data_IF_023131602270
#
_entry.id   IF_023131602270
#
_cell.length_a   1.000
_cell.length_b   1.000
_cell.length_c   1.000
_cell.angle_alpha   90.00
_cell.angle_beta   90.00
_cell.angle_gamma   90.00
#
_symmetry.space_group_name_H-M   'P 1'
#
loop_
_entity.id
_entity.type
_entity.pdbx_description
1 polymer ?
#
# COMPACT_ATOMS: atom_id res chain seq x y z
N UNK A 1 -30.58 -3.12 0.74
CA UNK A 1 -28.94 -3.87 1.59
C UNK A 1 -28.29 -2.36 1.58
N UNK A 2 -28.40 -2.17 2.89
CA UNK A 2 -27.24 -1.04 2.80
C UNK A 2 -25.96 -1.89 3.49
N UNK A 3 -24.98 -1.06 2.62
CA UNK A 3 -23.74 -1.19 2.02
C UNK A 3 -22.82 -2.17 2.97
N UNK A 4 -22.19 -3.52 2.59
CA UNK A 4 -21.31 -4.02 4.00
C UNK A 4 -20.29 -3.68 4.49
N UNK A 5 -19.87 -2.39 4.45
CA UNK A 5 -19.13 -1.58 5.78
C UNK A 5 -19.85 -0.20 5.20
N UNK A 6 -20.73 0.03 4.93
CA UNK A 6 -20.56 2.09 4.56
C UNK A 6 -20.26 2.18 3.08
N UNK A 7 -19.92 1.57 2.10
CA UNK A 7 -19.99 1.58 0.44
C UNK A 7 -21.27 1.65 -0.19
N UNK A 8 -21.04 2.22 -1.23
CA UNK A 8 -22.39 2.60 -1.80
C UNK A 8 -22.68 1.30 -2.62
N UNK A 9 -23.83 1.23 -3.44
CA UNK A 9 -23.60 0.01 -4.75
C UNK A 9 -23.14 0.95 -6.19
N UNK A 10 -22.91 2.01 -6.08
CA UNK A 10 -21.65 2.25 -6.92
C UNK A 10 -19.97 2.33 -7.03
N UNK A 11 -19.96 2.48 -5.27
CA UNK A 11 -18.72 2.05 -5.12
C UNK A 11 -18.57 0.38 -5.49
N UNK A 12 -19.27 -0.58 -4.91
CA UNK A 12 -19.37 -1.84 -5.05
C UNK A 12 -19.08 -2.14 -6.68
N UNK A 13 -19.99 -1.67 -7.52
CA UNK A 13 -19.66 -1.44 -8.83
C UNK A 13 -18.12 -1.02 -9.36
N UNK A 14 -18.17 0.10 -8.91
CA UNK A 14 -16.73 0.82 -9.55
C UNK A 14 -15.19 -0.54 -9.18
N UNK A 15 -15.42 -0.80 -7.97
CA UNK A 15 -14.73 -2.04 -7.61
C UNK A 15 -14.36 -3.01 -8.59
N UNK A 16 -16.05 -3.62 -8.90
CA UNK A 16 -15.72 -4.46 -10.26
C UNK A 16 -15.26 -3.97 -11.22
N UNK A 17 -15.97 -3.18 -11.89
CA UNK A 17 -15.40 -2.25 -12.79
C UNK A 17 -13.87 -2.14 -12.89
N UNK A 18 -13.18 -1.94 -11.77
CA UNK A 18 -11.70 -1.47 -12.13
C UNK A 18 -11.08 -2.85 -11.69
N UNK A 19 -11.46 -3.92 -11.02
CA UNK A 19 -11.39 -5.62 -11.66
C UNK A 19 -11.42 -6.23 -13.12
N UNK A 20 -12.17 -5.85 -13.86
CA UNK A 20 -12.40 -5.75 -14.98
C UNK A 20 -12.83 -7.32 -15.16
N UNK A 21 -12.29 -7.91 -15.94
CA UNK A 21 -12.72 -9.30 -16.25
C UNK A 21 -12.51 -10.53 -15.44
N UNK A 22 -11.29 -9.95 -14.66
CA UNK A 22 -10.33 -10.72 -13.56
C UNK A 22 -11.53 -11.24 -12.22
N UNK A 23 -11.47 -12.37 -11.62
CA UNK A 23 -11.73 -12.75 -10.45
C UNK A 23 -11.36 -12.37 -9.54
N UNK A 24 -11.81 -12.39 -8.46
CA UNK A 24 -11.91 -11.68 -7.39
C UNK A 24 -12.43 -12.89 -6.01
N UNK A 25 -11.43 -13.91 -6.12
CA UNK A 25 -11.38 -15.05 -4.90
C UNK A 25 -10.75 -15.06 -4.15
N UNK A 26 -9.50 -14.60 -3.86
CA UNK A 26 -8.11 -14.66 -2.97
C UNK A 26 -7.77 -13.35 -2.85
N UNK A 27 -6.99 -13.02 -1.46
CA UNK A 27 -6.65 -12.02 -1.20
C UNK A 27 -5.95 -11.10 -2.26
N UNK A 28 -4.91 -11.98 -2.75
CA UNK A 28 -4.23 -11.61 -4.01
C UNK A 28 -4.64 -10.84 -5.09
N UNK A 29 -5.69 -10.89 -5.65
CA UNK A 29 -6.79 -11.08 -6.38
C UNK A 29 -6.78 -9.03 -6.19
N UNK A 30 -6.72 -8.49 -5.47
CA UNK A 30 -6.76 -7.28 -5.06
C UNK A 30 -5.91 -6.74 -5.95
N UNK A 31 -4.98 -6.79 -6.56
CA UNK A 31 -3.43 -6.70 -7.05
C UNK A 31 -4.60 -6.50 -8.51
N UNK A 32 -5.08 -7.23 -8.96
CA UNK A 32 -6.30 -6.98 -10.03
C UNK A 32 -6.80 -4.98 -10.22
N UNK A 33 -7.24 -4.96 -9.25
CA UNK A 33 -8.05 -3.28 -8.93
C UNK A 33 -6.63 -2.35 -8.75
N UNK A 34 -5.59 -2.50 -8.46
CA UNK A 34 -4.55 -1.76 -8.51
C UNK A 34 -3.93 -1.41 -9.67
N UNK A 35 -3.51 -2.84 -10.44
CA UNK A 35 -2.81 -2.35 -11.48
C UNK A 35 -3.60 -2.03 -12.66
N UNK A 36 -5.09 -1.63 -12.39
CA UNK A 36 -5.70 -0.84 -13.28
C UNK A 36 -5.72 0.77 -13.00
N UNK A 37 -4.79 1.04 -11.99
CA UNK A 37 -4.84 2.27 -12.01
C UNK A 37 -3.13 2.90 -12.42
N UNK A 38 -2.92 3.86 -12.64
CA UNK A 38 -1.37 4.82 -13.08
C UNK A 38 -0.82 5.09 -11.84
N UNK A 39 0.02 5.25 -11.81
CA UNK A 39 1.13 6.02 -10.81
C UNK A 39 0.48 7.49 -10.99
N UNK A 40 0.79 8.61 -9.67
CA UNK A 40 0.76 9.66 -9.95
C UNK A 40 1.86 10.36 -9.76
N UNK A 41 3.18 10.47 -11.23
CA UNK A 41 4.42 10.85 -11.13
C UNK A 41 4.87 12.49 -10.69
N UNK A 42 3.73 13.01 -10.68
CA UNK A 42 3.73 14.68 -10.30
C UNK A 42 3.55 14.49 -9.28
N UNK A 43 3.33 13.87 -7.91
CA UNK A 43 3.05 13.80 -6.94
C UNK A 43 3.67 14.72 -5.72
N UNK A 44 4.58 15.25 -6.18
CA UNK A 44 5.63 16.31 -5.50
C UNK A 44 4.94 17.76 -5.53
N UNK A 45 4.29 18.08 -6.55
CA UNK A 45 3.31 18.93 -6.66
C UNK A 45 2.06 18.94 -6.57
N UNK A 46 1.24 17.63 -6.08
CA UNK A 46 0.24 17.32 -6.07
C UNK A 46 -0.38 16.55 -4.82
N UNK A 47 0.72 16.16 -4.02
CA UNK A 47 0.47 15.48 -2.62
C UNK A 47 -0.40 15.78 -1.53
N UNK A 48 -1.32 14.55 -1.92
CA UNK A 48 -2.27 14.28 -1.39
C UNK A 48 -2.83 12.80 -1.41
N UNK A 49 -2.56 12.67 0.26
CA UNK A 49 -3.24 10.99 0.23
C UNK A 49 -4.83 10.88 0.09
N UNK A 50 -5.10 10.00 -0.48
CA UNK A 50 -6.51 9.84 -0.68
C UNK A 50 -6.93 8.25 0.61
N UNK A 51 -8.35 8.47 0.92
CA UNK A 51 -8.95 7.63 1.36
C UNK A 51 -9.07 6.65 0.42
N UNK A 52 -9.53 4.97 0.55
CA UNK A 52 -10.52 4.13 -0.06
C UNK A 52 -10.95 4.59 -1.25
N UNK A 53 -12.10 5.38 -0.47
CA UNK A 53 -13.71 5.90 -1.26
C UNK A 53 -12.74 7.05 -2.45
N UNK A 54 -11.99 7.51 -1.99
CA UNK A 54 -11.41 8.38 -2.93
C UNK A 54 -10.74 8.02 -3.84
N UNK A 55 -9.65 7.02 -3.71
CA UNK A 55 -8.94 6.27 -4.89
C UNK A 55 -9.70 5.49 -5.95
N UNK A 56 -10.66 5.14 -5.45
CA UNK A 56 -12.23 4.42 -6.42
C UNK A 56 -12.09 5.29 -7.16
N UNK A 57 -12.01 6.53 -7.37
CA UNK A 57 -12.80 7.47 -8.01
C UNK A 57 -11.31 8.05 -8.95
N UNK A 58 -10.18 7.83 -8.55
CA UNK A 58 -9.17 8.18 -9.05
C UNK A 58 -8.53 7.54 -10.02
N UNK A 59 -8.16 7.65 -11.69
CA UNK A 59 -7.31 7.22 -12.63
C UNK A 59 -5.99 7.19 -11.83
N UNK A 60 -5.31 7.82 -11.20
CA UNK A 60 -3.88 8.02 -10.99
C UNK A 60 -3.78 8.12 -9.45
N UNK A 61 -2.81 7.53 -9.07
CA UNK A 61 -2.42 7.31 -7.31
C UNK A 61 -0.96 7.09 -7.35
N UNK A 62 -0.29 7.38 -5.50
CA UNK A 62 0.61 7.42 -5.44
C UNK A 62 0.79 5.95 -4.53
N UNK A 63 2.13 5.40 -4.24
CA UNK A 63 2.10 4.50 -3.45
C UNK A 63 1.62 3.60 -1.88
N UNK A 64 1.20 4.94 -1.29
CA UNK A 64 0.85 5.15 -0.02
C UNK A 64 -0.56 5.27 -0.64
N UNK A 65 -2.23 6.01 -1.65
CA UNK A 65 -2.90 5.90 -1.48
C UNK A 65 -3.28 4.08 -2.41
N UNK A 66 -2.35 3.63 -3.27
CA UNK A 66 -2.02 2.07 -3.48
C UNK A 66 -2.55 0.66 -2.19
N UNK A 67 -1.38 1.51 -1.49
CA UNK A 67 -1.21 0.63 0.24
C UNK A 67 -2.74 0.93 0.90
N UNK A 68 -3.37 2.11 0.88
CA UNK A 68 -4.51 2.20 1.55
C UNK A 68 -5.69 1.80 1.34
N UNK A 69 -5.94 2.40 -0.28
CA UNK A 69 -7.16 1.20 -1.06
C UNK A 69 -6.78 0.02 -1.11
N UNK A 70 -5.52 -0.90 -1.49
CA UNK A 70 -5.47 -2.09 -1.04
C UNK A 70 -6.04 -2.60 0.81
N UNK A 71 -5.35 -2.07 1.53
CA UNK A 71 -5.89 -2.11 3.08
C UNK A 71 -7.38 -2.56 3.07
N UNK A 72 -8.24 -1.32 2.46
CA UNK A 72 -9.37 -1.18 2.37
C UNK A 72 -10.11 -2.18 1.77
N UNK A 73 -9.38 -2.61 0.30
CA UNK A 73 -9.99 -3.82 -0.42
C UNK A 73 -10.37 -5.19 -0.15
N UNK A 74 -9.16 -5.04 1.24
CA UNK A 74 -8.77 -6.68 1.79
C UNK A 74 -9.35 -6.70 2.98
N UNK A 75 -10.29 -5.82 3.56
CA UNK A 75 -11.39 -5.14 4.30
C UNK A 75 -12.65 -6.05 3.78
N UNK A 76 -12.59 -5.03 2.82
CA UNK A 76 -14.36 -5.26 2.30
C UNK A 76 -14.73 -6.44 1.56
N UNK A 77 -13.48 -7.16 0.94
CA UNK A 77 -13.54 -8.46 0.30
C UNK A 77 -13.65 -9.52 0.85
N UNK A 78 -12.47 -9.81 1.83
CA UNK A 78 -11.58 -10.53 2.50
C UNK A 78 -11.63 -10.42 3.87
N UNK A 79 -12.73 -10.41 4.53
CA UNK A 79 -12.66 -9.60 5.91
C UNK A 79 -11.52 -10.26 6.76
N UNK A 80 -11.58 -11.82 6.68
CA UNK A 80 -10.71 -12.92 7.62
C UNK A 80 -9.01 -12.61 7.22
N UNK A 81 -8.99 -11.83 6.17
CA UNK A 81 -7.72 -11.36 5.87
C UNK A 81 -6.72 -11.13 6.94
N UNK A 82 -6.39 -11.22 7.62
CA UNK A 82 -5.02 -10.26 7.86
C UNK A 82 -4.07 -9.40 7.30
N UNK A 83 -4.26 -8.04 7.68
CA UNK A 83 -3.39 -7.00 6.92
C UNK A 83 -2.60 -5.99 7.61
N UNK A 84 -1.67 -5.67 6.74
CA UNK A 84 -0.43 -4.41 7.55
C UNK A 84 -0.10 -3.69 6.74
N UNK A 85 0.14 -2.41 7.09
CA UNK A 85 1.39 -1.72 6.45
C UNK A 85 2.84 -1.80 6.75
N UNK A 86 3.41 -1.98 5.64
CA UNK A 86 4.97 -1.93 5.70
C UNK A 86 5.36 -0.55 5.15
N UNK A 87 6.03 0.37 5.66
CA UNK A 87 6.88 1.71 5.59
C UNK A 87 7.75 1.56 5.32
N UNK A 88 8.77 1.66 4.24
CA UNK A 88 9.61 1.96 4.23
C UNK A 88 10.45 3.02 3.61
N UNK A 89 11.67 3.69 4.00
CA UNK A 89 12.66 4.74 3.83
C UNK A 89 13.61 4.27 2.75
N UNK A 90 13.46 5.04 2.39
CA UNK A 90 15.36 4.95 1.39
C UNK A 90 15.57 6.11 1.32
N UNK A 91 16.83 6.46 0.71
CA UNK A 91 17.85 7.75 0.04
C UNK A 91 18.24 7.57 -1.32
N UNK A 92 17.86 8.32 -2.58
CA UNK A 92 18.53 8.71 -3.85
C UNK A 92 20.21 9.16 -3.34
N UNK A 93 21.20 8.68 -3.09
CA UNK A 93 22.54 9.14 -3.76
C UNK A 93 22.74 9.92 -4.68
N UNK A 94 22.08 9.59 -5.49
CA UNK A 94 22.33 11.29 -6.65
C UNK A 94 21.48 12.13 -6.27
N UNK A 95 20.78 12.58 -5.52
CA UNK A 95 19.57 13.88 -5.28
C UNK A 95 19.88 14.16 -4.18
N UNK A 96 20.58 13.30 -3.70
CA UNK A 96 20.16 13.53 -1.49
C UNK A 96 18.74 13.46 -1.14
N UNK A 97 17.93 12.82 -1.89
CA UNK A 97 16.93 13.13 -1.41
C UNK A 97 16.05 11.50 -0.62
N UNK A 98 15.50 11.92 0.31
CA UNK A 98 14.85 10.97 1.01
C UNK A 98 13.56 10.36 0.49
N UNK A 99 13.17 9.61 0.63
CA UNK A 99 11.18 9.16 -0.25
C UNK A 99 10.84 8.04 0.59
N UNK A 100 9.91 8.06 1.13
CA UNK A 100 9.33 6.88 1.98
C UNK A 100 8.64 6.17 0.37
N UNK A 101 8.17 4.58 0.70
CA UNK A 101 7.19 4.10 0.07
C UNK A 101 6.78 3.01 0.96
N UNK A 102 5.28 2.51 0.46
CA UNK A 102 4.31 2.22 1.37
C UNK A 102 3.27 1.00 0.78
N UNK A 103 3.33 -0.17 1.66
CA UNK A 103 2.58 -1.05 0.87
C UNK A 103 1.68 -1.61 1.75
N UNK A 104 0.72 -2.47 1.57
CA UNK A 104 -0.29 -3.53 2.17
C UNK A 104 0.15 -4.46 1.89
N UNK A 105 0.51 -5.10 3.27
CA UNK A 105 0.95 -6.64 3.35
C UNK A 105 -0.09 -7.29 3.68
N UNK A 106 -0.63 -8.59 3.26
CA UNK A 106 -1.43 -9.87 3.21
C UNK A 106 -0.65 -10.68 3.68
N UNK A 107 -1.62 -11.72 4.38
CA UNK A 107 -1.51 -13.32 4.39
C UNK A 107 -2.33 -14.29 3.85
N UNK A 108 -1.74 -15.12 3.21
CA UNK A 108 -2.49 -16.29 2.55
C UNK A 108 -3.57 -17.32 3.85
N UNK A 109 -3.93 -18.11 3.34
CA UNK A 109 -4.21 -19.19 4.52
C UNK A 109 -3.08 -20.35 5.24
N UNK A 110 -1.95 -20.61 4.40
CA UNK A 110 -0.71 -20.72 4.73
C UNK A 110 0.15 -19.91 5.54
N UNK A 111 -0.25 -19.33 5.81
CA UNK A 111 0.33 -18.05 6.67
C UNK A 111 1.51 -17.33 5.86
N UNK A 112 1.66 -17.29 4.69
CA UNK A 112 2.79 -16.51 3.50
C UNK A 112 2.24 -15.28 4.03
N UNK A 113 2.98 -14.18 3.71
CA UNK A 113 2.87 -12.84 3.00
C UNK A 113 3.33 -12.58 1.96
N UNK A 114 2.13 -11.89 1.52
CA UNK A 114 2.58 -10.76 0.16
C UNK A 114 2.32 -9.59 0.51
N UNK A 115 2.60 -8.69 -0.47
CA UNK A 115 1.99 -7.68 -0.80
C UNK A 115 1.66 -6.72 -1.88
N UNK A 116 1.34 -5.69 -1.35
CA UNK A 116 0.17 -4.80 -2.38
C UNK A 116 0.40 -3.41 -2.15
N UNK A 117 0.63 -2.61 -3.76
CA UNK A 117 0.66 -1.30 -3.70
C UNK A 117 1.11 -0.72 -5.15
N UNK A 118 1.29 0.12 -5.62
CA UNK A 118 1.61 1.02 -6.67
C UNK A 118 3.03 1.49 -6.76
N UNK A 119 3.97 1.66 -7.28
CA UNK A 119 5.27 2.41 -7.58
C UNK A 119 5.24 3.01 -8.96
N UNK A 120 5.98 4.09 -8.63
CA UNK A 120 7.19 4.76 -10.36
C UNK A 120 7.72 3.39 -10.50
N UNK A 121 8.95 2.76 -9.69
CA UNK A 121 9.80 1.94 -10.09
C UNK A 121 8.47 0.29 -10.33
N UNK A 122 9.56 -0.11 -11.42
CA UNK A 122 8.84 -1.43 -11.73
C UNK A 122 9.36 -2.50 -10.87
N UNK A 123 8.85 -3.37 -10.82
CA UNK A 123 8.61 -4.30 -9.66
C UNK A 123 8.83 -3.79 -7.65
N UNK A 124 8.47 -2.69 -7.76
CA UNK A 124 8.20 -2.05 -6.42
C UNK A 124 6.71 -2.26 -6.44
N UNK A 125 5.91 -2.54 -6.88
CA UNK A 125 4.80 -2.53 -6.79
C UNK A 125 3.95 -4.00 -5.80
N UNK A 126 4.24 -4.87 -5.74
CA UNK A 126 3.58 -5.86 -5.28
C UNK A 126 4.84 -6.54 -4.58
N UNK A 127 4.67 -8.09 -4.23
CA UNK A 127 5.18 -9.28 -3.78
C UNK A 127 4.12 -10.46 -3.62
N UNK A 128 4.57 -11.48 -4.31
CA UNK A 128 4.26 -12.74 -4.14
C UNK A 128 4.08 -13.54 -2.62
N UNK A 129 2.96 -13.86 -2.38
CA UNK A 129 2.63 -14.66 -0.59
C UNK A 129 3.86 -15.49 -0.73
N UNK A 130 4.95 -15.51 -0.48
CA UNK A 130 5.96 -16.11 -0.63
C UNK A 130 7.06 -15.95 0.59
N UNK A 131 6.86 -15.24 1.33
CA UNK A 131 7.49 -14.59 2.59
C UNK A 131 7.22 -15.47 3.72
N UNK A 132 8.03 -15.70 4.41
CA UNK A 132 7.49 -16.14 6.01
C UNK A 132 7.53 -15.14 7.37
N UNK A 133 7.90 -13.89 7.24
CA UNK A 133 7.33 -12.61 8.09
C UNK A 133 7.72 -11.67 7.06
N UNK A 134 7.30 -10.19 7.99
CA UNK A 134 7.33 -8.93 7.73
C UNK A 134 9.00 -8.58 6.78
N UNK A 135 9.52 -8.95 8.04
CA UNK A 135 11.09 -8.40 7.64
C UNK A 135 11.80 -8.64 6.85
N UNK A 136 11.35 -9.96 6.21
CA UNK A 136 11.85 -10.74 5.28
C UNK A 136 11.07 -9.89 3.50
N UNK A 137 9.81 -10.00 3.80
CA UNK A 137 8.97 -8.67 2.97
C UNK A 137 9.86 -7.42 2.75
N UNK A 138 10.11 -6.85 3.58
CA UNK A 138 10.80 -5.32 3.85
C UNK A 138 11.94 -5.88 3.23
N UNK A 139 13.23 -6.50 3.63
CA UNK A 139 14.30 -7.13 2.80
C UNK A 139 14.29 -7.55 1.39
N UNK A 140 13.22 -7.84 1.04
CA UNK A 140 12.76 -8.14 -0.23
C UNK A 140 13.02 -6.78 -1.27
N UNK A 141 12.19 -5.31 -0.40
CA UNK A 141 11.96 -4.15 -0.80
C UNK A 141 13.62 -3.57 -0.86
N UNK A 142 14.30 -3.97 -0.23
CA UNK A 142 15.69 -3.29 0.45
C UNK A 142 16.36 -3.56 -0.74
N UNK A 143 16.59 -4.95 -0.29
CA UNK A 143 16.98 -5.53 -1.63
C UNK A 143 17.44 -4.94 -3.46
N UNK A 144 15.92 -4.74 -3.84
CA UNK A 144 15.14 -3.98 -5.04
C UNK A 144 16.23 -2.40 -4.99
N UNK A 145 15.41 -1.73 -3.70
CA UNK A 145 16.35 -0.52 -3.87
C UNK A 145 18.05 -0.29 -3.86
N UNK A 146 18.53 -1.61 -2.91
CA UNK A 146 20.09 -1.41 -3.70
C UNK A 146 20.37 -1.60 -5.01
N UNK A 147 19.84 -2.64 -5.72
CA UNK A 147 19.69 -3.17 -6.92
C UNK A 147 19.57 -1.57 -7.84
N UNK A 148 18.72 -0.97 -7.41
CA UNK A 148 18.37 0.48 -8.23
C UNK A 148 19.23 1.33 -7.91
N UNK A 149 20.40 1.68 -6.95
CA UNK A 149 21.49 2.21 -6.65
C UNK A 149 20.91 3.29 -5.19
N UNK A 150 20.22 3.27 -4.69
CA UNK A 150 19.14 3.76 -3.66
C UNK A 150 19.52 2.89 -2.42
N UNK A 151 19.80 3.53 -1.22
CA UNK A 151 20.22 3.29 0.18
C UNK A 151 18.64 3.13 1.00
N UNK A 152 18.73 2.19 1.20
CA UNK A 152 17.20 1.61 2.47
C UNK A 152 17.58 1.87 3.61
N UNK A 153 16.95 2.62 4.26
CA UNK A 153 17.16 3.70 5.61
C UNK A 153 16.90 2.46 6.47
N UNK A 154 15.50 2.46 6.81
CA UNK A 154 14.52 2.27 7.47
C UNK A 154 13.39 1.17 7.31
N UNK A 155 12.57 0.52 8.10
CA UNK A 155 11.07 0.04 7.91
C UNK A 155 10.46 0.42 9.25
N UNK A 156 9.01 0.08 9.18
CA UNK A 156 8.26 0.11 9.91
C UNK A 156 6.94 -0.88 9.55
N UNK A 157 6.01 -1.45 10.51
CA UNK A 157 4.98 -2.25 10.27
C UNK A 157 3.86 -2.00 11.31
N UNK A 158 2.69 -2.08 10.66
CA UNK A 158 1.81 -1.61 11.82
C UNK A 158 0.32 -1.32 10.85
N UNK A 159 -1.03 -1.42 11.50
CA UNK A 159 -2.23 -1.41 10.70
C UNK A 159 -2.70 -0.17 10.86
N UNK A 160 -3.39 0.02 9.76
CA UNK A 160 -4.80 1.70 9.92
C UNK A 160 -5.36 1.92 11.01
N UNK A 161 -5.53 1.15 11.91
CA UNK A 161 -6.34 1.07 13.08
C UNK A 161 -5.35 1.56 14.19
N UNK A 162 -4.12 0.83 13.76
CA UNK A 162 -3.03 1.69 15.28
C UNK A 162 -2.12 2.76 14.20
N UNK A 163 -2.09 3.01 13.67
CA UNK A 163 -1.23 4.11 12.82
C UNK A 163 -2.40 5.32 12.97
N UNK A 164 -3.79 5.52 12.50
CA UNK A 164 -4.64 6.53 12.35
C UNK A 164 -5.79 6.07 12.93
N UNK A 165 -6.17 5.88 14.35
CA UNK A 165 -7.57 5.49 14.79
C UNK A 165 -8.52 6.59 15.04
N UNK A 166 -8.07 7.47 14.78
CA UNK A 166 -9.07 9.07 14.67
C UNK A 166 -9.65 9.23 13.38
N UNK A 167 -8.81 8.47 12.64
CA UNK A 167 -8.96 9.31 10.99
C UNK A 167 -9.80 8.02 10.17
N UNK A 168 -10.45 8.54 9.33
CA UNK A 168 -11.16 7.79 8.38
C UNK A 168 -10.96 7.79 7.02
N UNK A 169 -10.14 6.70 7.26
CA UNK A 169 -9.57 6.25 5.80
C UNK A 169 -10.02 5.49 4.32
N UNK A 170 -11.35 4.90 5.11
CA UNK A 170 -12.27 4.46 4.36
C UNK A 170 -12.87 5.76 3.31
N UNK A 171 -13.57 6.62 4.14
CA UNK A 171 -14.38 7.39 3.45
C UNK A 171 -14.47 8.68 3.39
N UNK A 172 -13.17 9.05 4.30
CA UNK A 172 -12.62 10.78 3.99
C UNK A 172 -12.53 11.50 3.07
N UNK A 173 -12.96 12.39 3.12
CA UNK A 173 -13.27 13.54 1.52
C UNK A 173 -11.91 14.23 1.58
N UNK A 174 -11.22 15.15 2.84
CA UNK A 174 -10.24 15.70 2.76
C UNK A 174 -8.63 14.95 2.29
N UNK A 175 -7.97 15.51 2.74
CA UNK A 175 -6.51 14.99 2.57
C UNK A 175 -6.48 14.26 3.63
N UNK A 176 -5.70 13.28 3.77
CA UNK A 176 -4.89 12.21 4.63
C UNK A 176 -3.47 12.32 5.12
N UNK A 177 -2.84 13.39 4.33
CA UNK A 177 -1.77 13.66 4.86
C UNK A 177 -0.89 13.39 6.36
N UNK A 178 -1.44 13.66 6.80
CA UNK A 178 -1.12 13.18 8.46
C UNK A 178 -0.72 11.19 8.75
N UNK A 179 -1.84 10.18 7.76
CA UNK A 179 -1.00 9.02 7.88
C UNK A 179 0.17 8.79 7.22
N UNK A 180 0.99 9.71 6.83
CA UNK A 180 2.34 9.80 6.58
C UNK A 180 3.22 9.88 7.05
N UNK A 181 3.35 10.99 8.17
CA UNK A 181 3.64 10.57 9.83
C UNK A 181 3.50 10.57 9.97
N UNK A 182 2.39 9.48 10.38
CA UNK A 182 2.38 8.73 11.89
C UNK A 182 2.51 7.37 11.68
N UNK A 183 3.02 6.80 10.27
CA UNK A 183 3.40 5.59 9.21
C UNK A 183 5.36 6.32 9.46
N UNK A 184 5.78 7.12 9.33
CA UNK A 184 7.41 7.19 9.79
C UNK A 184 7.29 7.23 11.23
N UNK A 185 6.24 7.73 11.83
CA UNK A 185 6.67 7.44 13.41
C UNK A 185 6.66 5.61 14.39
N UNK A 186 5.92 4.68 12.86
CA UNK A 186 6.27 3.73 13.18
C UNK A 186 7.70 2.81 12.70
N UNK A 187 8.66 3.50 12.19
CA UNK A 187 9.75 3.02 12.02
C UNK A 187 10.71 2.38 13.05
N UNK A 188 10.65 1.35 12.93
CA UNK A 188 11.24 0.57 14.07
C UNK A 188 12.70 -0.45 14.14
N UNK A 189 13.44 -0.30 12.68
CA UNK A 189 14.12 -1.02 12.35
C UNK A 189 14.90 -0.68 11.44
N UNK A 190 15.98 -0.50 11.33
CA UNK A 190 17.43 -0.02 10.33
C UNK A 190 17.84 -0.54 9.41
N UNK A 191 18.21 -0.35 8.28
CA UNK A 191 18.59 -1.55 7.31
C UNK A 191 20.34 -1.07 7.97
N UNK A 192 21.14 -2.76 7.90
CA UNK A 192 22.20 -2.47 7.53
C UNK A 192 22.54 -3.13 6.21
N UNK A 193 23.36 -2.18 5.48
CA UNK A 193 24.25 -2.59 4.38
C UNK A 193 25.79 -2.85 4.63
N UNK A 194 26.22 -3.53 4.71
CA UNK A 194 27.51 -3.94 4.49
C UNK A 194 28.31 -3.30 3.05
N UNK A 195 28.83 -2.59 2.83
CA UNK A 195 29.93 -2.40 1.91
C UNK A 195 30.84 -3.24 1.45
#
# INVERSE_FOLDING_TARGET
MVGQLGYTEAELRRVQEMAGAAPLLAPGDVRHIIDGCQYLDEWRANYRIQSVRSSLQSARITCIDAAILSYGLLELLFSGTKRRLLAIHRRDPKKDEECGHCVTLYWENDGRIGAISKSSFKGLGHREPVFADEASVAASYARAYLEMGFQPLYFGVTTLEEAAPDLDWRFHQGDLNEISTRLQAAYAYGFVVDY
#
